data_IF_272156021129
#
_entry.id   IF_272156021129
#
_cell.length_a   1.000
_cell.length_b   1.000
_cell.length_c   1.000
_cell.angle_alpha   90.00
_cell.angle_beta   90.00
_cell.angle_gamma   90.00
#
_symmetry.space_group_name_H-M   'P 1'
#
loop_
_entity.id
_entity.type
_entity.pdbx_description
1 polymer ?
#
# COMPACT_ATOMS: atom_id res chain seq x y z
N UNK A 1 -9.38 0.71 -11.63
CA UNK A 1 -9.35 1.03 -10.65
C UNK A 1 -8.64 1.87 -10.32
N UNK A 2 -8.14 2.70 -8.80
CA UNK A 2 -7.44 3.55 -8.67
C UNK A 2 -6.79 2.94 -7.22
N UNK A 3 -5.46 3.56 -7.51
CA UNK A 3 -4.53 3.06 -6.49
C UNK A 3 -3.79 3.97 -5.69
N UNK A 4 -3.64 3.71 -4.27
CA UNK A 4 -2.31 4.45 -3.84
C UNK A 4 -1.43 3.47 -3.34
N UNK A 5 0.16 3.84 -4.07
CA UNK A 5 1.53 3.21 -3.52
C UNK A 5 2.25 3.26 -2.40
N UNK A 6 1.92 2.93 -1.57
CA UNK A 6 2.46 3.15 -0.34
C UNK A 6 3.99 2.76 0.02
N UNK A 7 5.16 2.73 0.51
CA UNK A 7 6.20 2.25 0.40
C UNK A 7 7.18 3.27 1.47
N UNK A 8 8.30 3.19 1.75
CA UNK A 8 9.60 3.97 2.06
C UNK A 8 9.95 4.20 0.85
N UNK A 9 10.62 5.66 0.82
CA UNK A 9 11.05 6.52 -0.11
C UNK A 9 12.22 7.70 -0.15
N UNK A 10 12.84 6.96 1.06
CA UNK A 10 14.52 7.57 2.04
C UNK A 10 15.32 7.46 0.65
N UNK A 11 15.78 6.24 0.23
CA UNK A 11 16.63 6.07 -0.39
C UNK A 11 16.66 5.72 -2.27
N UNK A 12 17.79 5.85 -2.28
CA UNK A 12 17.80 5.24 -4.18
C UNK A 12 17.17 3.99 -4.50
N UNK A 13 17.33 3.23 -3.93
CA UNK A 13 16.76 1.59 -3.92
C UNK A 13 15.27 1.56 -4.36
N UNK A 14 14.41 2.31 -2.79
CA UNK A 14 13.37 2.60 -2.68
C UNK A 14 12.71 3.07 -3.71
N UNK A 15 12.92 4.53 -3.67
CA UNK A 15 12.83 5.53 -4.84
C UNK A 15 12.78 4.30 -6.41
N UNK A 16 13.69 3.95 -6.82
CA UNK A 16 13.40 3.15 -8.11
C UNK A 16 12.62 2.08 -7.99
N UNK A 17 12.30 1.48 -6.77
CA UNK A 17 11.59 0.08 -6.81
C UNK A 17 10.03 0.84 -7.14
N UNK A 18 9.71 1.47 -6.61
CA UNK A 18 8.59 2.00 -6.21
C UNK A 18 7.86 3.26 -7.70
N UNK A 19 9.30 3.81 -8.04
CA UNK A 19 8.60 4.25 -9.62
C UNK A 19 8.33 3.07 -10.92
N UNK A 20 9.34 1.63 -10.64
CA UNK A 20 9.48 0.42 -11.59
C UNK A 20 7.75 -0.06 -11.15
N UNK A 21 7.54 -0.24 -9.91
CA UNK A 21 6.51 -1.04 -9.32
C UNK A 21 4.81 -0.08 -9.90
N UNK A 22 4.67 1.30 -9.80
CA UNK A 22 4.00 1.73 -10.31
C UNK A 22 4.11 1.98 -11.51
N UNK A 23 4.54 1.71 -12.58
CA UNK A 23 4.63 1.81 -14.10
C UNK A 23 4.20 0.36 -14.38
N UNK A 24 4.70 -1.17 -13.63
CA UNK A 24 3.95 -1.87 -13.76
C UNK A 24 2.70 -2.31 -13.27
N UNK A 25 2.31 -1.85 -12.69
CA UNK A 25 0.61 -1.28 -12.02
C UNK A 25 -0.08 -0.43 -12.97
N UNK A 26 0.40 0.20 -13.60
CA UNK A 26 -0.32 1.04 -14.98
C UNK A 26 -0.06 -0.10 -16.49
N UNK A 27 1.22 -0.27 -16.66
CA UNK A 27 0.47 -1.61 -17.54
C UNK A 27 -0.37 -2.69 -17.56
N UNK A 28 -0.75 -2.79 -16.75
CA UNK A 28 -1.87 -3.41 -16.22
C UNK A 28 -3.55 -2.81 -16.05
N UNK A 29 -3.57 -1.91 -16.47
CA UNK A 29 -4.69 -0.78 -16.53
C UNK A 29 -4.96 -0.22 -15.01
N UNK A 30 -4.56 0.02 -14.26
CA UNK A 30 -4.64 0.77 -12.81
C UNK A 30 -4.32 2.35 -13.19
N UNK A 31 -5.04 3.09 -12.58
CA UNK A 31 -5.24 4.42 -12.13
C UNK A 31 -3.80 4.35 -10.71
N UNK A 32 -2.90 4.81 -10.69
CA UNK A 32 -1.95 4.53 -9.89
C UNK A 32 -1.04 6.23 -9.32
N UNK A 33 -0.97 6.23 -7.96
CA UNK A 33 -0.47 7.40 -7.22
C UNK A 33 0.59 7.07 -6.80
N UNK A 34 1.84 7.74 -7.07
CA UNK A 34 2.79 7.41 -6.34
C UNK A 34 3.87 8.38 -6.03
N UNK A 35 3.38 8.63 -5.05
CA UNK A 35 4.52 9.84 -3.48
C UNK A 35 5.50 10.04 -4.60
N UNK A 36 6.49 9.42 -5.21
CA UNK A 36 8.04 9.62 -5.69
C UNK A 36 7.53 10.54 -7.06
N UNK A 37 6.52 10.54 -7.68
CA UNK A 37 6.19 11.39 -8.82
C UNK A 37 5.70 12.75 -8.11
N UNK A 38 5.08 13.17 -6.93
CA UNK A 38 4.73 14.20 -6.78
C UNK A 38 5.33 15.36 -6.39
N UNK A 39 6.57 15.94 -7.75
CA UNK A 39 7.59 16.83 -7.91
C UNK A 39 7.06 18.19 -7.11
N UNK A 40 5.73 18.99 -7.25
CA UNK A 40 5.31 20.14 -6.69
C UNK A 40 5.97 19.85 -5.39
N UNK A 41 5.56 18.45 -4.42
CA UNK A 41 5.84 18.80 -3.11
C UNK A 41 7.13 18.46 -2.24
N UNK A 42 7.27 17.01 -3.25
CA UNK A 42 8.83 16.61 -2.94
C UNK A 42 10.19 17.55 -3.33
N UNK A 43 10.01 18.26 -4.08
CA UNK A 43 10.86 19.32 -4.65
C UNK A 43 12.03 19.72 -3.09
N UNK A 44 12.83 19.36 -3.11
CA UNK A 44 13.91 19.57 -1.82
C UNK A 44 14.39 20.72 -1.97
N UNK A 45 14.50 21.40 -3.40
CA UNK A 45 15.07 22.84 -3.72
C UNK A 45 13.68 24.14 -3.11
N UNK A 46 12.52 23.47 -2.85
CA UNK A 46 11.72 24.79 -2.15
C UNK A 46 12.06 24.55 -0.70
N UNK A 47 11.73 25.71 0.23
CA UNK A 47 11.80 25.99 1.53
C UNK A 47 10.08 26.60 1.65
N UNK A 48 9.24 26.31 1.20
CA UNK A 48 7.98 26.42 1.32
C UNK A 48 6.91 25.23 1.57
N UNK A 49 7.52 24.24 1.36
CA UNK A 49 6.87 22.62 1.61
C UNK A 49 6.98 22.54 3.27
N UNK A 50 5.59 22.07 3.42
CA UNK A 50 5.81 22.03 5.57
C UNK A 50 5.09 20.86 5.76
N UNK A 51 5.31 19.97 6.31
CA UNK A 51 4.97 18.71 6.64
C UNK A 51 3.59 18.67 6.78
N UNK A 52 2.41 19.76 7.06
CA UNK A 52 0.59 20.03 6.94
C UNK A 52 1.05 19.72 5.50
N UNK A 53 1.02 20.81 4.56
CA UNK A 53 1.49 20.44 3.32
C UNK A 53 1.72 18.95 2.97
N UNK A 54 2.18 18.38 2.95
CA UNK A 54 2.74 17.09 2.73
C UNK A 54 1.55 15.90 3.20
N UNK A 55 1.00 16.18 4.55
CA UNK A 55 0.12 15.21 5.08
C UNK A 55 -1.34 15.59 4.20
N UNK A 56 -1.35 16.74 3.96
CA UNK A 56 -2.57 17.35 3.35
C UNK A 56 -2.39 16.82 2.27
N UNK A 57 -1.47 16.36 1.25
CA UNK A 57 -1.36 15.90 -0.20
C UNK A 57 -1.18 14.48 -0.29
N UNK A 58 -1.12 14.15 0.95
CA UNK A 58 -1.13 12.17 0.94
C UNK A 58 -2.58 11.96 1.44
N UNK A 59 -3.18 12.76 2.02
CA UNK A 59 -4.61 12.75 2.40
C UNK A 59 -5.19 12.76 1.38
N UNK A 60 -5.11 13.87 0.62
CA UNK A 60 -6.38 13.72 -0.90
C UNK A 60 -5.92 12.57 -1.86
N UNK A 61 -4.90 12.14 -1.82
CA UNK A 61 -4.32 11.06 -2.37
C UNK A 61 -5.10 9.39 -2.39
N UNK A 62 -4.85 9.45 -0.59
CA UNK A 62 -5.22 8.01 0.24
C UNK A 62 -6.76 8.69 -0.72
N UNK A 63 -7.56 9.80 -0.25
CA UNK A 63 -8.82 9.76 -0.35
C UNK A 63 -9.42 9.89 -1.77
N UNK A 64 -8.53 9.95 -2.81
CA UNK A 64 -8.69 9.42 -4.11
C UNK A 64 -8.44 8.09 -4.36
N UNK A 65 -7.93 7.23 -3.65
CA UNK A 65 -7.87 5.55 -4.22
C UNK A 65 -9.04 5.19 -3.66
N UNK A 66 -9.10 3.05 -4.43
CA UNK A 66 -9.81 2.72 -4.00
C UNK A 66 -9.23 1.83 -3.13
N UNK A 67 -7.90 1.52 -3.09
CA UNK A 67 -7.05 0.31 -2.85
C UNK A 67 -5.49 1.02 -2.38
N UNK A 68 -5.53 1.04 -1.36
CA UNK A 68 -3.83 1.46 -0.35
C UNK A 68 -2.81 0.12 -1.05
N UNK A 69 -1.94 -0.35 -1.27
CA UNK A 69 -0.73 -0.91 -1.78
C UNK A 69 0.31 -0.64 -0.64
N UNK A 70 0.36 -1.69 -0.12
CA UNK A 70 1.16 -1.12 1.11
C UNK A 70 2.62 -2.34 0.78
N UNK A 71 3.73 -1.45 0.75
CA UNK A 71 4.91 -2.04 0.77
C UNK A 71 5.30 -2.30 2.76
N UNK A 72 5.05 -3.78 2.82
CA UNK A 72 4.94 -4.18 4.03
C UNK A 72 6.84 -4.12 4.60
N UNK A 73 6.99 -2.86 5.73
CA UNK A 73 7.49 -2.28 6.35
C UNK A 73 7.80 -1.66 7.59
N UNK A 74 8.86 -1.04 8.07
CA UNK A 74 8.86 -0.65 9.33
C UNK A 74 8.55 0.81 9.10
N UNK A 75 7.97 1.29 8.12
CA UNK A 75 7.92 3.38 7.49
C UNK A 75 7.02 3.31 8.50
N UNK A 76 7.19 4.76 9.01
CA UNK A 76 5.48 5.00 10.41
C UNK A 76 4.80 5.32 9.10
N UNK A 77 5.25 6.45 7.60
CA UNK A 77 4.43 7.21 7.10
C UNK A 77 3.71 5.98 6.43
N UNK A 78 3.99 5.03 5.88
CA UNK A 78 3.38 4.12 4.79
C UNK A 78 2.72 3.32 5.70
N UNK A 79 3.16 2.61 7.48
CA UNK A 79 1.71 2.25 8.27
C UNK A 79 0.72 3.60 8.71
N UNK A 80 1.26 4.48 8.91
CA UNK A 80 -0.01 5.73 9.43
C UNK A 80 -1.38 5.47 8.20
N UNK A 81 -0.74 5.51 6.50
CA UNK A 81 -1.55 5.48 5.73
C UNK A 81 -2.09 4.35 5.46
N UNK A 82 -1.60 2.91 5.78
CA UNK A 82 -2.54 2.10 6.49
C UNK A 82 -3.79 2.18 7.30
N UNK A 83 -3.52 2.41 8.06
CA UNK A 83 -4.43 2.64 9.16
C UNK A 83 -5.39 3.78 8.90
N UNK A 84 -5.20 4.48 8.10
CA UNK A 84 -6.32 5.47 7.40
C UNK A 84 -7.11 5.00 6.53
N UNK A 85 -6.75 4.46 5.70
CA UNK A 85 -6.96 3.41 4.40
C UNK A 85 -8.09 2.81 5.01
N UNK A 86 -7.77 1.77 6.27
CA UNK A 86 -8.61 0.90 7.02
C UNK A 86 -9.66 1.35 7.61
N UNK A 87 -9.54 2.52 8.04
CA UNK A 87 -10.36 3.66 8.59
C UNK A 87 -11.77 3.79 7.85
N UNK A 88 -11.01 4.34 6.21
CA UNK A 88 -11.53 4.57 4.92
C UNK A 88 -12.83 3.44 4.82
N UNK A 89 -12.38 2.49 4.12
CA UNK A 89 -12.72 1.53 4.00
C UNK A 89 -13.47 0.60 4.99
N UNK A 90 -13.55 0.91 6.23
CA UNK A 90 -14.91 0.65 7.04
C UNK A 90 -15.65 1.11 7.52
N UNK A 91 -15.46 2.61 7.59
CA UNK A 91 -16.04 3.26 8.76
C UNK A 91 -16.49 4.77 7.97
N UNK A 92 -15.79 4.77 6.86
CA UNK A 92 -16.30 6.43 5.93
C UNK A 92 -17.21 6.52 4.78
N UNK A 93 -16.81 5.88 3.84
CA UNK A 93 -17.15 5.53 2.83
C UNK A 93 -16.64 3.66 1.95
N UNK A 94 -17.27 2.55 2.44
CA UNK A 94 -16.44 1.64 2.33
C UNK A 94 -17.22 1.09 0.72
N UNK A 95 -18.15 1.98 0.07
CA UNK A 95 -18.23 1.84 -1.22
C UNK A 95 -17.33 1.90 -2.63
N UNK A 96 -16.85 2.93 -2.21
CA UNK A 96 -15.52 3.91 -2.49
C UNK A 96 -13.85 3.20 -2.24
N UNK A 97 -13.94 2.60 -1.08
CA UNK A 97 -12.81 2.58 -0.42
C UNK A 97 -12.83 0.86 -0.02
N UNK A 98 -12.12 0.06 -0.93
CA UNK A 98 -11.60 -1.52 -0.45
C UNK A 98 -10.75 -1.55 0.40
N UNK A 99 -9.55 -1.37 1.08
CA UNK A 99 -8.94 -1.95 1.86
C UNK A 99 -7.71 -1.22 1.64
N UNK A 100 -6.79 -2.26 2.29
CA UNK A 100 -5.23 -2.31 2.37
C UNK A 100 -4.48 -3.57 2.02
N UNK A 101 -4.04 -3.68 0.84
CA UNK A 101 -3.06 -4.92 0.32
C UNK A 101 -2.03 -4.96 0.55
N UNK A 102 -1.36 -5.82 1.47
CA UNK A 102 -0.07 -5.90 1.79
C UNK A 102 1.08 -6.39 0.35
N UNK A 103 2.08 -6.22 0.29
CA UNK A 103 3.06 -6.22 -0.49
C UNK A 103 4.53 -6.77 0.28
N UNK A 104 4.58 -7.67 0.77
CA UNK A 104 5.48 -8.28 1.91
C UNK A 104 6.75 -8.76 0.74
N UNK A 105 7.76 -8.32 0.61
CA UNK A 105 8.94 -9.31 -0.52
C UNK A 105 10.50 -9.12 0.52
N UNK A 106 10.29 -9.09 1.32
CA UNK A 106 10.99 -9.87 2.44
C UNK A 106 11.00 -10.90 2.64
N UNK A 107 11.94 -12.07 1.75
CA UNK A 107 12.10 -13.34 2.35
C UNK A 107 12.06 -13.77 3.09
N UNK A 108 12.08 -13.01 4.51
CA UNK A 108 12.30 -13.79 6.04
C UNK A 108 10.92 -13.98 6.42
N UNK A 109 9.64 -13.06 5.81
CA UNK A 109 8.83 -13.33 6.19
C UNK A 109 7.93 -14.31 5.71
N UNK A 110 8.68 -15.20 4.85
CA UNK A 110 8.23 -16.66 4.60
C UNK A 110 8.34 -17.86 5.40
N UNK A 111 9.72 -17.28 6.22
CA UNK A 111 10.08 -18.32 6.88
C UNK A 111 9.28 -18.67 7.95
N UNK A 112 8.76 -20.49 8.13
CA UNK A 112 8.32 -20.63 9.63
C UNK A 112 9.34 -20.28 11.10
N UNK A 113 8.44 -19.39 11.67
CA UNK A 113 9.42 -19.21 12.83
C UNK A 113 10.39 -21.12 13.48
N UNK A 114 11.18 -20.82 13.91
CA UNK A 114 12.01 -22.52 15.03
C UNK A 114 11.25 -21.92 16.51
N UNK A 115 10.30 -22.90 16.60
CA UNK A 115 10.18 -22.42 17.99
C UNK A 115 11.10 -22.81 19.27
N UNK A 116 11.96 -23.71 19.15
CA UNK A 116 13.41 -23.93 19.45
C UNK A 116 14.57 -22.83 19.60
N UNK A 117 14.20 -21.88 19.21
CA UNK A 117 15.02 -20.65 18.88
C UNK A 117 14.31 -19.14 19.25
N UNK A 118 15.71 -18.39 19.34
CA UNK A 118 14.74 -17.23 19.97
C UNK A 118 15.54 -15.88 19.68
N UNK A 119 15.19 -14.95 19.84
CA UNK A 119 16.17 -13.18 19.13
C UNK A 119 16.80 -13.57 18.18
N UNK A 120 17.80 -13.57 17.84
CA UNK A 120 18.73 -13.22 16.28
C UNK A 120 19.10 -14.46 15.63
N UNK A 121 18.85 -15.62 16.50
CA UNK A 121 18.96 -16.85 15.90
C UNK A 121 17.69 -17.46 15.45
N UNK A 122 16.46 -16.90 15.27
CA UNK A 122 14.99 -17.44 14.76
C UNK A 122 15.11 -16.17 13.66
N UNK A 123 15.69 -17.22 12.38
CA UNK A 123 15.35 -16.26 11.47
C UNK A 123 14.29 -15.77 10.27
N UNK A 124 13.13 -16.27 11.39
CA UNK A 124 12.07 -15.71 10.60
C UNK A 124 11.72 -14.30 11.23
N UNK A 125 11.56 -12.85 10.44
CA UNK A 125 11.27 -11.73 10.44
C UNK A 125 9.94 -11.60 11.23
N UNK A 126 10.21 -10.17 11.52
CA UNK A 126 9.00 -9.83 12.44
C UNK A 126 8.71 -8.35 11.98
N UNK A 127 6.98 -8.28 12.01
CA UNK A 127 6.74 -6.84 11.60
C UNK A 127 5.88 -6.83 12.73
N UNK A 128 5.41 -5.78 13.23
CA UNK A 128 4.01 -5.32 14.14
C UNK A 128 2.99 -5.80 13.90
N UNK A 129 2.31 -6.76 14.75
CA UNK A 129 1.35 -7.84 14.35
C UNK A 129 0.03 -6.59 14.51
N UNK A 130 -0.28 -5.27 15.13
CA UNK A 130 -1.24 -4.35 14.87
C UNK A 130 -0.95 -4.37 13.71
N UNK A 131 0.11 -4.15 12.34
CA UNK A 131 -0.08 -3.85 11.41
C UNK A 131 -0.47 -4.98 10.19
N UNK A 132 -0.13 -6.04 10.52
CA UNK A 132 -0.19 -7.41 10.10
C UNK A 132 -1.67 -7.79 10.30
N UNK A 133 -2.15 -7.55 11.15
CA UNK A 133 -3.70 -7.90 11.52
C UNK A 133 -4.21 -6.97 10.71
N UNK A 134 -3.96 -5.27 10.51
CA UNK A 134 -4.78 -4.64 10.20
C UNK A 134 -5.20 -5.18 8.60
N UNK A 135 -3.71 -4.96 8.22
CA UNK A 135 -3.87 -5.68 6.36
C UNK A 135 -4.83 -7.07 6.11
N UNK A 136 -4.58 -8.50 7.22
CA UNK A 136 -5.02 -9.82 7.33
C UNK A 136 -7.02 -9.26 7.48
N UNK A 137 -7.20 -7.96 8.29
CA UNK A 137 -8.32 -8.11 8.09
C UNK A 137 -9.02 -7.17 7.11
N UNK A 138 -8.24 -7.16 6.24
CA UNK A 138 -8.29 -5.94 5.21
C UNK A 138 -8.37 -6.90 4.19
N UNK A 139 -7.65 -6.38 2.99
CA UNK A 139 -7.52 -7.55 1.22
C UNK A 139 -6.46 -8.41 1.49
N UNK A 140 -5.41 -8.44 2.95
CA UNK A 140 -4.47 -9.32 2.71
C UNK A 140 -3.10 -9.08 2.49
N UNK A 141 -2.53 -10.10 2.51
CA UNK A 141 -0.82 -9.87 2.10
C UNK A 141 -0.81 -11.05 1.51
N UNK A 142 0.07 -10.14 -0.05
CA UNK A 142 0.66 -11.42 -1.29
C UNK A 142 2.69 -11.09 -0.77
N UNK A 143 3.15 -11.74 -1.69
CA UNK A 143 4.39 -12.07 -1.20
C UNK A 143 5.26 -11.69 -2.46
N UNK A 144 4.47 -11.77 -3.34
CA UNK A 144 5.41 -10.92 -4.93
C UNK A 144 4.72 -9.94 -5.71
N UNK A 145 5.15 -9.65 -6.65
CA UNK A 145 4.70 -8.32 -7.62
C UNK A 145 3.42 -9.09 -8.44
N UNK A 146 3.59 -10.40 -9.01
CA UNK A 146 3.14 -11.21 -9.95
C UNK A 146 1.26 -11.24 -8.78
N UNK A 147 1.85 -12.06 -7.61
CA UNK A 147 0.51 -12.39 -6.62
C UNK A 147 -0.06 -10.73 -6.76
N UNK A 148 0.39 -9.75 -6.33
CA UNK A 148 -0.07 -8.34 -6.18
C UNK A 148 -0.99 -7.90 -7.27
N UNK A 149 -0.39 -8.38 -8.74
CA UNK A 149 -0.98 -7.41 -9.85
C UNK A 149 -2.45 -8.59 -9.97
N UNK A 150 -2.48 -9.84 -9.75
CA UNK A 150 -3.03 -11.01 -9.90
C UNK A 150 -4.35 -10.56 -9.05
N UNK A 151 -4.18 -10.23 -7.58
CA UNK A 151 -5.19 -10.34 -6.60
C UNK A 151 -5.81 -8.79 -6.72
N UNK A 152 -5.00 -7.58 -7.06
CA UNK A 152 -5.63 -6.37 -7.78
C UNK A 152 -7.10 -6.57 -8.55
N UNK A 153 -6.52 -7.45 -9.77
CA UNK A 153 -7.66 -8.05 -10.95
C UNK A 153 -9.08 -8.46 -10.05
N UNK A 154 -8.36 -9.48 -9.46
CA UNK A 154 -9.08 -9.87 -8.76
C UNK A 154 -10.84 -9.02 -8.22
N UNK A 155 -10.06 -8.05 -7.27
CA UNK A 155 -10.16 -7.00 -6.78
C UNK A 155 -11.36 -6.27 -7.66
N UNK A 156 -10.86 -5.97 -8.71
CA UNK A 156 -11.79 -5.41 -9.51
C UNK A 156 -12.42 -5.78 -10.24
N UNK A 157 -12.51 -6.85 -10.68
CA UNK A 157 -13.48 -7.41 -11.37
C UNK A 157 -14.62 -8.35 -9.93
N UNK A 158 -14.54 -8.22 -8.92
CA UNK A 158 -15.47 -8.39 -7.59
C UNK A 158 -16.62 -7.11 -7.52
N UNK A 159 -15.99 -6.10 -8.20
CA UNK A 159 -16.48 -4.23 -7.71
C UNK A 159 -17.28 -4.51 -8.81
N UNK A 160 -16.77 -5.09 -10.26
CA UNK A 160 -17.37 -4.59 -11.05
C UNK A 160 -19.43 -5.17 -11.13
N UNK A 161 -18.87 -6.84 -10.46
CA UNK A 161 -19.84 -7.43 -10.63
C UNK A 161 -21.43 -7.43 -9.85
N UNK A 162 -20.68 -6.83 -8.29
CA UNK A 162 -21.33 -5.75 -7.55
C UNK A 162 -22.21 -4.39 -8.19
N UNK A 163 -22.00 -3.67 -9.16
CA UNK A 163 -22.44 -2.87 -9.55
C UNK A 163 -24.31 -2.69 -9.77
N UNK A 164 -24.64 -2.10 -9.45
CA UNK A 164 -26.18 -2.13 -9.46
C UNK A 164 -26.40 -1.85 -11.19
N UNK A 165 -27.45 -2.52 -11.19
CA UNK A 165 -27.65 -2.92 -12.76
C UNK A 165 -28.48 -2.01 -13.45
N UNK A 166 -28.71 -0.80 -12.69
CA UNK A 166 -29.62 0.78 -13.46
C UNK A 166 -28.75 1.48 -13.75
N UNK A 167 -27.17 0.59 -13.89
CA UNK A 167 -26.34 2.02 -14.76
C UNK A 167 -25.99 1.18 -16.15
N UNK A 168 -26.10 -0.06 -16.29
CA UNK A 168 -25.96 -0.17 -17.87
C UNK A 168 -26.72 -0.16 -18.91
#
# INVERSE_FOLDING_TARGET
MKLYLGGPMFVAAEVRYNLWLAGQLREHGFEVYCPNESEPINDKTRNDITASKIYAADIDALEWANVYVCQVSEDSGTNWEAGYMDCLSKRVDPSRHHGVLGLATDIRLSQLPDPARHGIDNQAFYINPFIVGGMQASLGVVYTEEELIIRLKEIDASKVDSGDPSER
#
